data_IF_964236231235
#
_entry.id   IF_964236231235
#
_cell.length_a   1.000
_cell.length_b   1.000
_cell.length_c   1.000
_cell.angle_alpha   90.00
_cell.angle_beta   90.00
_cell.angle_gamma   90.00
#
_symmetry.space_group_name_H-M   'P 1'
#
loop_
_entity.id
_entity.type
_entity.pdbx_description
1 polymer ?
#
# COMPACT_ATOMS: atom_id res chain seq x y z
N UNK A 1 19.98 2.83 30.12
CA UNK A 1 20.42 2.08 28.71
C UNK A 1 20.40 0.56 28.59
N UNK A 2 20.65 -0.08 29.56
CA UNK A 2 20.13 -1.70 29.81
C UNK A 2 18.61 -1.99 29.50
N UNK A 3 18.13 -0.94 30.72
CA UNK A 3 16.73 -1.40 29.94
C UNK A 3 15.82 -1.09 28.87
N UNK A 4 16.16 0.12 28.11
CA UNK A 4 15.89 0.40 26.57
C UNK A 4 16.26 -0.53 25.61
N UNK A 5 17.22 -1.40 25.96
CA UNK A 5 17.93 -2.28 24.51
C UNK A 5 16.68 -4.00 24.86
N UNK A 6 16.28 -3.89 26.57
CA UNK A 6 15.50 -5.14 26.88
C UNK A 6 14.18 -4.91 25.95
N UNK A 7 13.64 -3.85 26.13
CA UNK A 7 12.13 -2.85 25.80
C UNK A 7 12.23 -3.23 24.15
N UNK A 8 13.41 -2.73 23.64
CA UNK A 8 13.70 -2.60 22.26
C UNK A 8 13.93 -4.62 21.98
N UNK A 9 14.11 -5.27 22.27
CA UNK A 9 14.65 -6.65 22.25
C UNK A 9 12.97 -6.96 22.21
N UNK A 10 12.09 -6.76 23.27
CA UNK A 10 10.29 -7.00 23.14
C UNK A 10 9.72 -7.02 21.92
N UNK A 11 10.02 -5.15 21.52
CA UNK A 11 9.63 -4.57 20.66
C UNK A 11 9.82 -5.46 18.92
N UNK A 12 10.96 -5.55 18.87
CA UNK A 12 10.61 -6.54 17.54
C UNK A 12 10.82 -8.16 18.06
N UNK A 13 10.78 -8.51 18.96
CA UNK A 13 10.05 -9.92 19.05
C UNK A 13 8.46 -10.32 18.98
N UNK A 14 8.25 -9.65 19.10
CA UNK A 14 6.39 -8.97 19.66
C UNK A 14 6.15 -8.90 17.78
N UNK A 15 7.13 -7.98 16.91
CA UNK A 15 7.08 -7.74 15.77
C UNK A 15 7.24 -9.06 14.85
N UNK A 16 8.81 -9.87 15.02
CA UNK A 16 8.67 -10.99 14.27
C UNK A 16 8.06 -12.23 14.39
N UNK A 17 7.76 -12.14 15.71
CA UNK A 17 6.37 -13.43 15.75
C UNK A 17 4.99 -12.80 15.30
N UNK A 18 4.76 -12.22 15.48
CA UNK A 18 3.81 -11.46 14.80
C UNK A 18 3.44 -11.43 13.31
N UNK A 19 4.64 -10.93 12.61
CA UNK A 19 4.49 -11.20 11.10
C UNK A 19 5.30 -12.83 11.04
N UNK A 20 5.47 -13.84 11.54
CA UNK A 20 5.45 -15.18 11.32
C UNK A 20 4.27 -15.96 11.67
N UNK A 21 3.29 -15.37 12.01
CA UNK A 21 1.72 -15.88 12.59
C UNK A 21 0.75 -15.48 11.12
N UNK A 22 1.00 -13.95 10.64
CA UNK A 22 0.59 -13.48 9.97
C UNK A 22 -0.99 -12.75 10.55
N UNK A 23 -1.70 -12.20 9.08
CA UNK A 23 -3.22 -12.16 9.33
C UNK A 23 -3.08 -11.07 10.98
N UNK A 24 -4.21 -11.30 11.67
CA UNK A 24 -3.98 -10.46 13.18
C UNK A 24 -3.33 -10.71 13.47
N UNK A 25 -2.04 -11.81 13.44
CA UNK A 25 -0.81 -12.03 14.29
C UNK A 25 -0.26 -10.63 15.09
N UNK A 26 -0.06 -10.18 14.22
CA UNK A 26 0.96 -8.87 14.56
C UNK A 26 0.09 -7.82 15.25
N UNK A 27 -0.86 -7.79 15.34
CA UNK A 27 -1.42 -6.88 16.24
C UNK A 27 -1.84 -7.13 17.64
N UNK A 28 -1.98 -8.87 17.53
CA UNK A 28 -2.10 -9.28 18.45
C UNK A 28 -0.63 -9.86 19.60
N UNK A 29 0.42 -10.14 18.71
CA UNK A 29 1.25 -9.75 19.40
C UNK A 29 2.01 -8.67 19.66
N UNK A 30 1.40 -7.14 19.40
CA UNK A 30 1.25 -5.75 19.78
C UNK A 30 0.62 -5.74 21.18
N UNK A 31 -0.54 -6.57 21.17
CA UNK A 31 -0.88 -5.88 22.40
C UNK A 31 -0.32 -7.25 23.38
N UNK A 32 0.15 -8.62 23.37
CA UNK A 32 0.50 -8.95 24.44
C UNK A 32 2.31 -8.37 24.67
N UNK A 33 3.13 -7.78 23.50
CA UNK A 33 3.93 -6.52 24.07
C UNK A 33 3.80 -5.73 24.51
N UNK A 34 2.86 -4.34 24.48
CA UNK A 34 2.16 -3.44 25.27
C UNK A 34 1.70 -4.05 26.76
N UNK A 35 1.02 -5.49 26.79
CA UNK A 35 1.19 -5.94 27.85
C UNK A 35 2.21 -5.92 28.70
N UNK A 36 3.56 -6.58 28.44
CA UNK A 36 4.89 -6.30 28.89
C UNK A 36 5.61 -4.96 29.48
N UNK A 37 5.56 -4.73 28.15
CA UNK A 37 5.18 -2.98 28.36
C UNK A 37 5.04 -2.43 29.97
N UNK A 38 3.70 -2.37 30.12
CA UNK A 38 2.66 -1.88 31.04
C UNK A 38 2.46 -2.50 32.57
N UNK A 39 2.80 -3.93 32.36
CA UNK A 39 2.72 -4.38 33.67
C UNK A 39 3.98 -5.26 34.22
N UNK A 40 5.01 -5.30 33.03
CA UNK A 40 6.31 -5.43 33.74
C UNK A 40 7.44 -4.76 33.79
N UNK A 41 7.61 -3.57 32.87
CA UNK A 41 8.24 -2.35 32.66
C UNK A 41 7.78 -1.20 33.08
N UNK A 42 6.64 -1.36 33.83
CA UNK A 42 5.72 -0.34 34.16
C UNK A 42 5.70 1.11 33.26
N UNK A 43 5.48 0.89 32.13
CA UNK A 43 5.62 1.87 31.44
C UNK A 43 4.31 2.44 30.95
N UNK A 44 3.87 4.00 31.14
CA UNK A 44 2.63 4.38 31.14
C UNK A 44 2.25 4.11 29.48
N UNK A 45 0.82 3.63 29.30
CA UNK A 45 0.33 3.35 28.07
C UNK A 45 0.38 4.34 27.32
N UNK A 46 0.55 5.09 25.97
CA UNK A 46 0.35 5.81 25.40
C UNK A 46 -1.31 6.09 25.07
N UNK A 47 -1.50 6.96 24.20
CA UNK A 47 -3.02 6.95 23.92
C UNK A 47 -3.04 6.00 22.44
N UNK A 48 -4.53 4.77 22.23
CA UNK A 48 -4.28 3.85 20.98
C UNK A 48 -4.77 4.88 19.73
N UNK A 49 -4.29 4.69 18.55
CA UNK A 49 -3.88 4.97 17.07
C UNK A 49 -6.04 5.07 16.49
N UNK A 50 -6.92 5.81 17.83
CA UNK A 50 -8.50 5.74 17.67
C UNK A 50 -8.83 6.26 16.22
N UNK A 51 -8.43 7.50 16.17
CA UNK A 51 -8.65 7.99 14.52
C UNK A 51 -8.55 7.34 13.30
N UNK A 52 -7.18 6.60 13.01
CA UNK A 52 -6.48 6.06 12.12
C UNK A 52 -7.78 4.63 12.06
N UNK A 53 -7.81 3.88 12.99
CA UNK A 53 -8.93 2.63 12.67
C UNK A 53 -10.02 3.05 12.20
N UNK A 54 -10.79 3.76 12.64
CA UNK A 54 -12.08 4.69 11.80
C UNK A 54 -12.17 5.20 10.99
N UNK A 55 -10.62 5.76 10.78
CA UNK A 55 -10.98 6.14 9.27
C UNK A 55 -10.36 5.02 8.27
N UNK A 56 -9.39 3.89 8.61
CA UNK A 56 -9.61 2.88 7.66
C UNK A 56 -10.82 2.21 7.72
N UNK A 57 -11.68 2.02 8.54
CA UNK A 57 -12.71 1.31 8.77
C UNK A 57 -14.14 2.00 7.76
N UNK A 58 -13.96 3.00 7.50
CA UNK A 58 -14.67 3.67 7.23
C UNK A 58 -14.16 3.53 5.69
N UNK A 59 -13.41 3.65 4.98
CA UNK A 59 -12.81 3.51 3.69
C UNK A 59 -12.94 2.20 3.18
N UNK A 60 -12.35 0.77 4.06
CA UNK A 60 -13.07 -0.74 3.55
C UNK A 60 -13.80 -0.77 3.48
N UNK A 61 -15.06 -0.07 4.20
CA UNK A 61 -16.45 -0.35 4.18
C UNK A 61 -17.35 0.42 2.82
N UNK A 62 -16.68 1.38 2.36
CA UNK A 62 -16.82 1.93 0.99
C UNK A 62 -15.99 1.05 -0.13
N UNK A 63 -14.94 0.35 -0.19
CA UNK A 63 -14.69 -0.45 -0.86
C UNK A 63 -15.04 -1.40 -0.93
N UNK A 64 -15.15 -2.08 0.22
CA UNK A 64 -15.92 -3.22 0.35
C UNK A 64 -17.32 -3.73 -0.42
N UNK A 65 -18.28 -2.00 -0.09
CA UNK A 65 -19.58 -1.66 -0.79
C UNK A 65 -19.86 -2.11 -2.53
N UNK A 66 -18.18 -1.14 -2.71
CA UNK A 66 -17.70 -1.08 -4.18
C UNK A 66 -17.48 -2.57 -4.93
N UNK A 67 -16.82 -3.71 -4.12
CA UNK A 67 -16.48 -4.72 -4.75
C UNK A 67 -17.89 -5.47 -4.52
N UNK A 68 -18.39 -5.44 -3.15
CA UNK A 68 -19.72 -5.91 -3.77
C UNK A 68 -20.81 -5.85 -4.52
N UNK A 69 -20.87 -4.38 -5.27
CA UNK A 69 -21.60 -3.63 -6.28
C UNK A 69 -21.16 -4.37 -7.44
N UNK A 70 -19.88 -5.12 -7.62
CA UNK A 70 -19.74 -5.29 -8.82
C UNK A 70 -18.59 -4.06 -9.73
N UNK A 71 -18.23 -3.36 -8.52
CA UNK A 71 -17.42 -1.98 -9.15
C UNK A 71 -16.00 -2.79 -9.50
N UNK A 72 -15.39 -3.71 -9.03
CA UNK A 72 -13.94 -3.88 -9.12
C UNK A 72 -14.12 -5.29 -10.56
N UNK A 73 -15.21 -5.71 -10.88
CA UNK A 73 -15.20 -6.38 -12.32
C UNK A 73 -15.23 -4.88 -13.68
N UNK A 74 -15.84 -4.27 -13.12
CA UNK A 74 -15.82 -2.97 -14.44
C UNK A 74 -14.46 -2.34 -14.30
N UNK A 75 -13.80 -2.17 -13.26
CA UNK A 75 -12.40 -1.69 -13.12
C UNK A 75 -11.52 -2.64 -13.90
N UNK A 76 -11.78 -4.18 -13.76
CA UNK A 76 -11.06 -5.36 -14.47
C UNK A 76 -11.21 -5.48 -15.96
N UNK A 77 -12.68 -4.83 -16.28
CA UNK A 77 -13.22 -4.90 -17.68
C UNK A 77 -12.23 -3.81 -18.16
N UNK A 78 -12.12 -2.47 -17.85
CA UNK A 78 -11.21 -1.06 -18.36
C UNK A 78 -9.93 -1.44 -18.49
N UNK A 79 -9.18 -2.57 -17.20
CA UNK A 79 -8.11 -2.51 -17.65
C UNK A 79 -7.61 -3.51 -18.87
N UNK A 80 -8.67 -4.86 -19.18
CA UNK A 80 -8.63 -5.59 -19.91
C UNK A 80 -8.49 -4.67 -21.90
N UNK A 81 -9.41 -3.58 -21.77
CA UNK A 81 -9.55 -2.79 -22.92
C UNK A 81 -8.75 -2.09 -22.82
N UNK A 82 -7.76 -1.15 -21.94
CA UNK A 82 -6.78 -0.71 -21.89
C UNK A 82 -5.67 -1.27 -22.29
N UNK A 83 -5.37 -2.61 -21.99
CA UNK A 83 -3.89 -3.67 -22.08
C UNK A 83 -4.23 -3.88 -23.91
N UNK A 84 -5.23 -4.49 -24.06
CA UNK A 84 -5.56 -4.81 -25.26
C UNK A 84 -5.65 -3.78 -26.33
N UNK A 85 -5.21 -2.98 -26.55
CA UNK A 85 -5.39 -1.37 -27.22
C UNK A 85 -4.11 -1.53 -27.98
N UNK A 86 -2.98 -1.30 -27.27
CA UNK A 86 -1.48 -1.71 -27.42
C UNK A 86 -0.54 -2.77 -26.80
N UNK A 87 -0.79 -3.44 -26.58
CA UNK A 87 0.07 -5.18 -26.73
C UNK A 87 1.35 -5.12 -26.54
N UNK A 88 1.78 -4.85 -27.53
CA UNK A 88 3.56 -4.22 -27.58
C UNK A 88 3.96 -3.70 -26.68
N UNK A 89 3.10 -2.96 -26.31
CA UNK A 89 3.83 -2.25 -25.06
C UNK A 89 3.28 -2.54 -23.27
N UNK A 90 3.01 -3.57 -23.56
CA UNK A 90 2.57 -4.11 -22.47
C UNK A 90 3.02 -3.58 -21.18
N UNK A 91 4.48 -3.78 -21.26
CA UNK A 91 5.55 -3.61 -20.20
C UNK A 91 5.22 -1.97 -19.72
N UNK A 92 4.88 -1.35 -20.40
CA UNK A 92 4.84 -0.19 -19.93
C UNK A 92 3.09 0.20 -19.09
N UNK A 93 2.30 -0.25 -20.12
CA UNK A 93 0.70 0.13 -19.65
C UNK A 93 0.19 -1.03 -18.74
N UNK A 94 1.03 -2.37 -18.76
CA UNK A 94 0.30 -2.71 -17.07
C UNK A 94 0.88 -2.01 -15.88
N UNK A 95 2.18 -1.50 -15.92
CA UNK A 95 1.92 -0.71 -14.38
C UNK A 95 1.52 0.05 -13.96
N UNK A 96 1.10 0.90 -15.43
CA UNK A 96 0.26 2.28 -15.41
C UNK A 96 -1.23 1.89 -15.08
N UNK A 97 -1.67 0.60 -15.63
CA UNK A 97 -3.30 0.48 -15.42
C UNK A 97 -3.04 0.09 -13.86
N UNK A 98 -1.96 -1.28 -13.43
CA UNK A 98 -2.17 -1.54 -12.56
C UNK A 98 -2.21 -0.55 -11.18
N UNK A 99 -1.50 0.20 -11.18
CA UNK A 99 -0.86 1.65 -10.27
C UNK A 99 -2.59 2.50 -10.47
N UNK A 100 -3.18 3.24 -11.42
CA UNK A 100 -4.38 3.42 -11.72
C UNK A 100 -5.46 2.98 -10.36
N UNK A 101 -5.20 1.43 -10.76
CA UNK A 101 -6.17 0.51 -10.00
C UNK A 101 -5.94 0.84 -8.73
N UNK A 102 -5.01 0.36 -8.23
CA UNK A 102 -4.48 0.55 -6.95
C UNK A 102 -5.08 1.74 -6.04
N UNK A 103 -4.68 3.16 -7.03
CA UNK A 103 -4.51 4.36 -6.48
C UNK A 103 -5.86 4.83 -6.37
N UNK A 104 -6.92 3.94 -7.51
CA UNK A 104 -8.17 4.36 -7.03
C UNK A 104 -9.09 3.30 -6.32
N UNK A 105 -8.42 2.28 -5.76
CA UNK A 105 -9.28 1.18 -4.65
C UNK A 105 -8.61 1.16 -3.58
N UNK A 106 -7.59 2.44 -3.43
CA UNK A 106 -6.64 2.54 -1.99
C UNK A 106 -6.06 0.93 -1.35
N UNK A 107 -5.77 -0.03 -1.98
CA UNK A 107 -5.51 -1.92 -2.14
C UNK A 107 -4.64 -2.08 -3.06
N UNK A 108 -4.23 -2.77 -2.63
CA UNK A 108 -2.84 -3.42 -4.20
C UNK A 108 -3.42 -5.46 -4.40
N UNK A 109 -4.79 -5.19 -3.72
CA UNK A 109 -5.33 -6.74 -3.67
C UNK A 109 -6.37 -6.67 -5.24
N UNK A 110 -6.15 -5.27 -5.79
CA UNK A 110 -7.05 -5.41 -7.07
C UNK A 110 -6.07 -6.31 -7.88
N UNK A 111 -4.48 -5.78 -8.13
CA UNK A 111 -3.93 -6.32 -8.91
C UNK A 111 -3.97 -8.21 -9.18
N UNK A 112 -4.80 -8.89 -8.69
CA UNK A 112 -5.06 -10.34 -8.61
C UNK A 112 -6.33 -10.46 -9.47
N UNK A 113 -6.71 -9.12 -10.06
CA UNK A 113 -7.58 -9.41 -11.12
C UNK A 113 -7.11 -8.79 -12.64
N UNK A 114 -6.21 -8.06 -12.49
CA UNK A 114 -5.51 -8.14 -13.36
C UNK A 114 -4.62 -8.57 -14.26
N UNK A 115 -3.39 -9.22 -12.88
CA UNK A 115 -2.53 -9.97 -13.44
C UNK A 115 -2.71 -11.41 -14.43
N UNK A 116 -4.01 -12.04 -14.45
CA UNK A 116 -4.02 -12.69 -15.81
C UNK A 116 -4.38 -12.05 -17.12
N UNK A 117 -4.82 -10.96 -17.06
CA UNK A 117 -4.93 -10.24 -18.25
C UNK A 117 -3.73 -9.96 -18.94
N UNK A 118 -2.92 -9.18 -17.75
CA UNK A 118 -1.16 -8.91 -18.30
C UNK A 118 -0.63 -10.25 -18.84
N UNK A 119 -0.76 -11.75 -17.96
CA UNK A 119 0.05 -12.63 -18.50
C UNK A 119 -0.61 -13.15 -20.13
N UNK A 120 -1.64 -13.08 -20.28
CA UNK A 120 -2.43 -13.62 -21.42
C UNK A 120 -2.10 -12.70 -22.66
N UNK A 121 -2.01 -10.98 -22.44
CA UNK A 121 -1.95 -10.16 -23.01
C UNK A 121 -0.12 -9.88 -23.68
N UNK A 122 0.51 -10.41 -22.69
CA UNK A 122 2.11 -10.17 -23.06
C UNK A 122 2.16 -12.06 -23.58
N UNK A 123 1.82 -12.82 -23.51
CA UNK A 123 1.86 -13.74 -24.12
C UNK A 123 1.48 -13.92 -25.43
N UNK A 124 -0.09 -13.12 -25.95
CA UNK A 124 -0.46 -13.43 -27.71
C UNK A 124 0.27 -12.13 -28.12
N UNK A 125 1.47 -11.25 -27.41
CA UNK A 125 1.90 -10.14 -27.81
C UNK A 125 3.19 -10.94 -28.12
N UNK A 126 3.39 -12.42 -27.87
CA UNK A 126 4.98 -12.36 -27.84
C UNK A 126 6.05 -11.39 -26.95
N UNK A 127 5.22 -10.77 -26.49
CA UNK A 127 6.52 -10.18 -24.92
C UNK A 127 6.64 -11.05 -23.90
N UNK A 128 7.64 -11.52 -23.83
CA UNK A 128 8.24 -12.09 -22.49
C UNK A 128 7.16 -11.92 -21.05
N UNK A 129 6.28 -12.29 -20.60
CA UNK A 129 5.28 -11.95 -19.74
C UNK A 129 6.07 -11.33 -18.13
N UNK A 130 7.28 -12.18 -17.82
CA UNK A 130 8.31 -11.61 -16.93
C UNK A 130 8.20 -10.20 -16.25
N UNK A 131 7.87 -9.03 -17.76
CA UNK A 131 8.53 -8.41 -18.08
C UNK A 131 7.29 -7.25 -17.16
N UNK A 132 6.01 -7.67 -17.68
CA UNK A 132 4.81 -6.41 -18.00
C UNK A 132 4.59 -6.95 -16.43
N UNK A 133 4.59 -8.25 -16.02
CA UNK A 133 4.13 -9.18 -14.93
C UNK A 133 4.73 -8.80 -13.28
N UNK A 134 6.54 -8.89 -13.45
CA UNK A 134 6.94 -8.19 -12.27
C UNK A 134 6.79 -6.81 -12.40
N UNK A 135 6.80 -5.70 -13.17
CA UNK A 135 6.77 -4.33 -12.60
C UNK A 135 4.88 -3.97 -12.62
N UNK A 136 4.32 -5.01 -12.95
CA UNK A 136 2.46 -4.68 -12.40
C UNK A 136 2.77 -4.73 -10.82
N UNK A 137 3.45 -5.84 -10.48
CA UNK A 137 3.39 -6.23 -9.02
C UNK A 137 3.55 -5.10 -8.81
N UNK A 138 5.09 -4.00 -8.48
CA UNK A 138 5.76 -3.69 -8.05
C UNK A 138 4.77 -2.21 -8.33
N UNK A 139 3.70 -1.81 -8.93
CA UNK A 139 3.75 -0.75 -9.11
C UNK A 139 2.15 -0.87 -8.66
N UNK A 140 1.56 -1.55 -8.54
CA UNK A 140 0.64 -1.91 -7.37
C UNK A 140 0.51 -1.82 -6.21
N UNK A 141 1.60 -1.76 -5.69
CA UNK A 141 2.24 -1.42 -4.38
C UNK A 141 2.78 -0.32 -4.01
N UNK A 142 3.41 0.63 -4.95
CA UNK A 142 3.93 1.39 -5.03
C UNK A 142 2.75 2.65 -4.88
N UNK A 143 1.45 2.16 -5.56
CA UNK A 143 0.48 3.07 -5.74
C UNK A 143 -0.12 2.90 -4.55
N UNK A 144 0.20 2.39 -3.46
CA UNK A 144 -0.60 2.65 -2.20
C UNK A 144 -0.17 3.58 -1.88
N UNK A 145 1.26 3.81 -1.62
CA UNK A 145 1.70 5.19 -0.75
C UNK A 145 1.20 6.26 -1.35
N UNK A 146 0.62 5.95 -2.59
CA UNK A 146 0.03 7.08 -3.33
C UNK A 146 -0.92 7.59 -3.15
N UNK A 147 -2.17 6.65 -3.00
CA UNK A 147 -3.68 6.82 -2.85
C UNK A 147 -3.84 7.34 -1.31
N UNK A 148 -5.14 8.32 -1.77
CA UNK A 148 -5.63 9.55 -0.51
C UNK A 148 -6.41 8.52 0.10
N UNK A 149 -7.08 7.12 -0.11
CA UNK A 149 -8.14 6.14 0.37
C UNK A 149 -6.79 5.12 1.51
N UNK A 150 -5.34 4.66 0.84
CA UNK A 150 -4.70 3.56 1.37
C UNK A 150 -5.19 3.56 2.96
N UNK A 151 -5.07 2.53 3.50
CA UNK A 151 -4.78 3.02 4.81
C UNK A 151 -2.98 2.84 5.36
N UNK A 152 -2.07 2.89 4.45
CA UNK A 152 -1.16 3.56 4.59
C UNK A 152 -0.86 4.81 4.45
N UNK A 153 -1.40 5.83 3.66
CA UNK A 153 -1.56 6.79 3.48
C UNK A 153 -2.09 7.67 4.34
N UNK A 154 -3.26 7.19 4.82
CA UNK A 154 -4.57 7.90 5.74
C UNK A 154 -3.17 7.65 7.26
N UNK A 155 -2.55 6.53 7.92
CA UNK A 155 -2.09 6.40 9.02
C UNK A 155 -0.75 7.81 8.83
N UNK A 156 -0.30 7.69 7.66
CA UNK A 156 1.15 8.83 7.48
C UNK A 156 0.23 10.05 7.90
N UNK A 157 -0.83 10.05 6.99
CA UNK A 157 -1.58 11.63 7.33
C UNK A 157 -1.96 12.17 8.67
N UNK A 158 -2.29 11.02 9.34
CA UNK A 158 -3.00 11.00 10.93
C UNK A 158 -1.64 11.52 11.36
N UNK A 159 -0.59 10.73 11.83
CA UNK A 159 0.79 10.86 12.13
C UNK A 159 1.28 12.27 11.98
N UNK A 160 1.17 12.89 10.56
CA UNK A 160 1.75 13.95 10.44
C UNK A 160 1.08 15.36 10.97
N UNK A 161 -0.53 15.16 11.10
CA UNK A 161 -1.35 16.12 11.04
C UNK A 161 -1.45 17.24 12.16
N UNK A 162 -0.17 17.03 13.50
CA UNK A 162 0.06 17.78 14.31
C UNK A 162 1.23 19.02 13.83
N UNK A 163 1.61 18.33 12.39
CA UNK A 163 2.50 19.47 12.00
C UNK A 163 2.00 19.89 10.81
N UNK A 164 0.59 20.75 10.83
CA UNK A 164 0.01 20.84 9.34
C UNK A 164 -0.16 20.36 7.96
N UNK A 165 0.73 19.19 8.23
CA UNK A 165 0.93 18.30 6.89
C UNK A 165 -0.74 18.03 6.22
N UNK A 166 -0.55 18.13 4.88
CA UNK A 166 -2.33 18.57 4.42
C UNK A 166 -1.76 16.61 3.60
N UNK A 167 -3.23 16.31 3.45
CA UNK A 167 -3.26 15.51 2.23
C UNK A 167 -2.61 15.68 0.83
N UNK A 168 -2.66 16.79 0.38
CA UNK A 168 -2.36 17.79 -0.70
C UNK A 168 -0.78 17.66 -1.02
N UNK A 169 -0.29 17.91 0.13
CA UNK A 169 1.37 18.01 0.42
C UNK A 169 1.98 16.14 0.15
N UNK A 170 1.56 15.47 1.01
CA UNK A 170 1.82 14.19 0.99
C UNK A 170 1.86 13.38 -0.54
N UNK A 171 0.55 13.99 -1.26
CA UNK A 171 0.34 12.98 -2.50
C UNK A 171 0.91 14.05 -3.57
N UNK A 172 1.03 15.52 -3.45
CA UNK A 172 2.22 16.07 -4.33
C UNK A 172 3.43 15.19 -4.60
N UNK A 173 4.05 14.84 -3.31
CA UNK A 173 5.27 13.93 -3.34
C UNK A 173 5.53 12.61 -3.88
N UNK A 174 4.23 11.78 -3.51
CA UNK A 174 4.11 10.85 -3.72
C UNK A 174 3.71 10.12 -4.92
N UNK A 175 2.58 10.70 -5.54
CA UNK A 175 2.01 10.29 -6.85
C UNK A 175 3.40 11.05 -8.23
N UNK A 176 4.05 11.60 -8.00
CA UNK A 176 5.07 11.90 -8.92
C UNK A 176 6.47 11.05 -8.48
N UNK A 177 6.82 10.77 -7.62
CA UNK A 177 7.37 9.95 -7.15
C UNK A 177 7.54 8.61 -7.01
N UNK A 178 6.75 8.04 -7.12
CA UNK A 178 6.18 6.47 -6.65
C UNK A 178 5.94 6.18 -8.48
N UNK A 179 4.90 7.01 -8.97
CA UNK A 179 4.76 6.71 -10.97
C UNK A 179 5.75 7.03 -11.85
N UNK A 180 6.83 7.88 -11.65
CA UNK A 180 7.86 8.01 -12.44
C UNK A 180 9.40 6.75 -12.05
N UNK A 181 9.15 6.54 -10.84
CA UNK A 181 10.30 5.41 -10.65
C UNK A 181 9.69 4.13 -10.80
N UNK A 182 8.31 3.68 -11.02
CA UNK A 182 7.42 2.56 -11.79
C UNK A 182 7.87 2.99 -13.23
N UNK A 183 7.67 3.61 -14.00
CA UNK A 183 7.75 4.19 -15.60
C UNK A 183 9.84 3.79 -15.54
N UNK A 184 10.55 4.37 -14.64
CA UNK A 184 11.93 3.78 -14.94
C UNK A 184 12.30 2.53 -14.77
N UNK A 185 11.67 1.78 -13.77
CA UNK A 185 11.71 0.18 -13.71
C UNK A 185 10.67 -0.48 -14.44
N UNK A 186 10.09 -0.01 -15.42
CA UNK A 186 9.17 -0.64 -16.52
C UNK A 186 10.41 -0.23 -17.79
N UNK A 187 10.96 0.37 -18.36
CA UNK A 187 12.10 1.13 -19.14
C UNK A 187 13.34 -0.20 -18.64
N UNK A 188 13.75 -0.41 -17.58
CA UNK A 188 14.85 -1.53 -17.06
C UNK A 188 13.63 -2.65 -17.42
N UNK A 189 13.03 -3.00 -17.35
CA UNK A 189 12.47 -4.36 -16.92
C UNK A 189 12.34 -4.52 -18.30
N UNK A 190 11.87 -3.69 -19.15
CA UNK A 190 11.38 -4.00 -20.61
C UNK A 190 13.02 -4.48 -21.65
N UNK A 191 13.75 -4.03 -20.97
CA UNK A 191 15.56 -4.53 -21.35
C UNK A 191 15.68 -5.94 -21.07
N UNK A 192 14.81 -7.06 -19.85
CA UNK A 192 15.01 -8.04 -19.59
C UNK A 192 14.90 -9.51 -20.43
N UNK A 193 16.06 -10.31 -20.08
CA UNK A 193 15.94 -11.73 -20.84
C UNK A 193 16.00 -11.68 -22.49
N UNK A 194 15.59 -12.62 -22.52
CA UNK A 194 15.13 -12.70 -24.82
C UNK A 194 14.14 -12.10 -24.97
N UNK A 195 13.52 -12.34 -25.84
CA UNK A 195 12.09 -12.32 -26.52
C UNK A 195 11.27 -13.46 -26.10
N UNK A 196 9.66 -13.73 -26.00
CA UNK A 196 9.20 -14.91 -25.50
C UNK A 196 9.47 -16.05 -26.71
N UNK A 197 9.62 -15.72 -28.00
CA UNK A 197 9.95 -17.02 -28.61
C UNK A 197 11.25 -17.63 -28.72
N UNK A 198 11.94 -16.88 -27.87
CA UNK A 198 13.26 -17.32 -28.20
C UNK A 198 13.58 -17.58 -26.68
N UNK A 199 12.74 -18.07 -25.50
CA UNK A 199 12.64 -18.27 -24.41
C UNK A 199 12.45 -19.65 -24.24
N UNK A 200 14.09 -20.32 -23.44
CA UNK A 200 14.33 -21.74 -23.59
C UNK A 200 13.07 -22.45 -22.53
N UNK A 201 12.64 -21.81 -21.68
CA UNK A 201 12.45 -22.27 -20.74
C UNK A 201 10.25 -22.41 -21.34
N UNK A 202 9.98 -21.13 -22.05
CA UNK A 202 8.76 -21.38 -22.67
C UNK A 202 8.74 -22.31 -23.76
N UNK A 203 9.99 -22.49 -24.53
CA UNK A 203 9.88 -23.38 -25.39
C UNK A 203 9.44 -24.90 -25.26
N UNK A 204 10.38 -25.57 -23.97
CA UNK A 204 10.48 -26.33 -22.92
C UNK A 204 8.89 -26.73 -22.29
N UNK A 205 8.52 -25.49 -21.94
CA UNK A 205 7.36 -25.79 -21.83
C UNK A 205 5.80 -25.72 -22.47
N UNK A 206 6.40 -25.25 -23.94
CA UNK A 206 5.20 -25.40 -24.92
C UNK A 206 5.85 -27.22 -25.40
N UNK A 207 6.49 -27.12 -25.61
CA UNK A 207 6.76 -28.74 -25.94
C UNK A 207 5.81 -29.60 -25.08
N UNK A 208 6.03 -29.31 -23.63
CA UNK A 208 5.16 -30.27 -23.08
C UNK A 208 4.25 -30.18 -22.93
N UNK A 209 3.56 -29.17 -23.46
CA UNK A 209 1.83 -28.88 -23.30
C UNK A 209 1.41 -28.30 -22.02
N UNK A 210 2.56 -27.86 -21.20
CA UNK A 210 2.01 -26.87 -19.90
C UNK A 210 1.40 -25.66 -20.39
N UNK A 211 1.96 -25.00 -21.60
CA UNK A 211 1.33 -23.57 -22.26
C UNK A 211 0.02 -23.90 -22.15
N UNK A 212 -0.88 -22.79 -21.37
CA UNK A 212 -2.62 -22.79 -21.40
C UNK A 212 -2.77 -21.92 -22.49
N UNK A 213 -3.42 -22.12 -23.63
CA UNK A 213 -4.32 -21.51 -25.25
C UNK A 213 -5.22 -20.77 -24.18
N UNK A 214 -4.64 -19.56 -25.14
CA UNK A 214 -5.94 -18.50 -24.66
C UNK A 214 -7.86 -19.11 -24.88
N UNK A 215 -7.82 -19.15 -23.39
CA UNK A 215 -9.70 -18.87 -23.59
C UNK A 215 -10.36 -17.54 -23.95
N UNK A 216 -10.50 -16.92 -25.43
CA UNK A 216 -11.00 -15.60 -25.84
C UNK A 216 -11.95 -15.64 -24.80
N UNK A 217 -13.28 -15.88 -24.00
CA UNK A 217 -14.02 -15.49 -23.84
C UNK A 217 -14.48 -15.56 -22.40
N UNK A 218 -13.79 -14.34 -21.74
CA UNK A 218 -14.18 -14.12 -20.23
C UNK A 218 -15.70 -12.84 -20.90
N UNK A 219 -16.94 -13.20 -21.39
CA UNK A 219 -17.84 -12.55 -21.57
C UNK A 219 -18.18 -11.53 -20.10
N UNK A 220 -17.73 -10.24 -19.37
CA UNK A 220 -17.79 -9.82 -18.59
C UNK A 220 -19.66 -9.33 -18.60
N UNK A 221 -20.39 -9.39 -17.93
CA UNK A 221 -22.05 -9.00 -17.36
C UNK A 221 -21.76 -8.03 -16.80
N UNK A 222 -21.42 -6.82 -17.51
CA UNK A 222 -21.65 -5.85 -17.07
C UNK A 222 -22.82 -5.02 -17.05
N UNK A 223 -23.22 -4.73 -15.27
CA UNK A 223 -24.52 -4.09 -15.27
C UNK A 223 -24.18 -2.73 -15.11
N UNK A 224 -25.22 -1.77 -15.45
CA UNK A 224 -25.17 -0.28 -14.98
C UNK A 224 -24.49 -0.37 -14.13
N UNK A 225 -25.15 -0.30 -12.59
CA UNK A 225 -24.67 -0.67 -11.21
C UNK A 225 -23.56 -0.35 -11.35
N UNK A 226 -22.64 -1.41 -11.61
CA UNK A 226 -21.31 -1.35 -11.47
C UNK A 226 -20.40 -0.30 -11.78
N UNK A 227 -20.73 0.90 -12.97
CA UNK A 227 -20.14 1.58 -13.90
C UNK A 227 -20.87 2.91 -12.08
N UNK A 228 -21.84 2.54 -12.25
CA UNK A 228 -22.79 3.85 -10.90
C UNK A 228 -21.58 3.89 -9.57
N UNK A 229 -21.36 2.10 -9.21
CA UNK A 229 -20.43 2.36 -7.86
C UNK A 229 -19.03 3.06 -7.99
N UNK A 230 -18.40 2.53 -9.11
CA UNK A 230 -17.24 3.22 -9.42
C UNK A 230 -17.29 4.65 -9.72
N UNK A 231 -18.30 5.22 -9.73
CA UNK A 231 -18.37 6.78 -10.55
C UNK A 231 -18.72 7.52 -8.52
N UNK A 232 -19.09 6.64 -7.92
CA UNK A 232 -19.13 7.04 -6.57
C UNK A 232 -18.18 7.11 -5.72
N UNK A 233 -17.85 5.63 -5.83
CA UNK A 233 -16.34 5.67 -4.72
C UNK A 233 -15.37 6.85 -5.64
N UNK A 234 -14.94 7.02 -6.82
CA UNK A 234 -14.21 7.93 -7.11
C UNK A 234 -14.55 9.77 -6.84
N UNK A 235 -15.70 9.78 -6.53
CA UNK A 235 -16.47 11.10 -6.24
C UNK A 235 -15.90 10.86 -4.78
N UNK A 236 -16.04 9.73 -4.34
CA UNK A 236 -16.05 10.54 -2.70
C UNK A 236 -14.10 10.47 -2.39
N UNK A 237 -13.60 9.78 -3.27
CA UNK A 237 -12.11 9.89 -3.19
C UNK A 237 -11.57 11.54 -3.58
N UNK A 238 -12.21 12.16 -4.33
CA UNK A 238 -12.24 13.51 -4.75
C UNK A 238 -12.67 14.25 -4.09
N UNK A 239 -13.72 14.14 -3.46
CA UNK A 239 -14.32 14.98 -2.03
C UNK A 239 -13.29 14.56 -0.89
N UNK A 240 -12.63 13.66 -0.42
CA UNK A 240 -11.89 13.43 0.52
C UNK A 240 -10.34 14.58 -0.47
N UNK A 241 -9.90 14.33 -0.85
CA UNK A 241 -8.81 15.28 -1.44
C UNK A 241 -8.47 16.69 -1.56
N UNK A 242 -10.17 17.35 -1.85
CA UNK A 242 -10.49 18.29 -2.28
C UNK A 242 -10.97 18.90 -0.56
N UNK A 243 -11.22 18.53 -0.03
CA UNK A 243 -11.42 18.78 1.23
C UNK A 243 -10.47 18.63 2.20
N UNK A 244 -9.13 17.80 2.28
CA UNK A 244 -8.21 17.76 2.23
C UNK A 244 -7.07 18.71 2.06
N UNK A 245 -7.20 19.45 0.98
CA UNK A 245 -6.66 20.68 -0.07
C UNK A 245 -6.93 21.89 0.55
N UNK A 246 -8.32 21.99 0.70
CA UNK A 246 -8.98 23.49 1.15
C UNK A 246 -9.64 23.33 1.93
N UNK A 247 -9.16 23.56 3.14
CA UNK A 247 -9.46 23.91 4.65
C UNK A 247 -10.89 24.62 5.10
N UNK A 248 -11.15 25.93 4.16
CA UNK A 248 -12.06 26.22 4.13
C UNK A 248 -13.51 25.85 3.33
N UNK A 249 -13.25 25.02 2.93
CA UNK A 249 -14.71 23.53 2.38
C UNK A 249 -15.05 22.49 2.94
N UNK A 250 -14.28 22.46 4.82
CA UNK A 250 -14.74 21.51 5.87
C UNK A 250 -15.74 22.69 6.50
N UNK A 251 -16.97 21.90 6.94
CA UNK A 251 -17.84 22.70 8.15
C UNK A 251 -17.10 23.18 9.38
N UNK A 252 -17.01 24.48 9.80
CA UNK A 252 -16.57 24.83 11.07
C UNK A 252 -17.42 25.13 11.85
N UNK A 253 -17.83 25.25 13.22
CA UNK A 253 -18.32 25.59 14.30
C UNK A 253 -17.97 26.39 14.95
N UNK A 254 -18.68 27.46 15.65
CA UNK A 254 -18.07 28.31 17.24
C UNK A 254 -18.36 27.28 18.19
N UNK A 255 -16.92 27.21 18.84
CA UNK A 255 -17.05 26.43 20.09
C UNK A 255 -16.13 27.28 21.00
N UNK A 256 -17.14 27.30 22.39
CA UNK A 256 -16.06 28.65 23.08
C UNK A 256 -15.25 29.24 22.84
N UNK A 257 -16.37 30.43 21.18
CA UNK A 257 -15.52 31.82 21.35
C UNK A 257 -14.37 31.40 19.96
N UNK A 258 -13.81 29.83 19.70
CA UNK A 258 -13.09 29.99 19.02
C UNK A 258 -13.54 28.99 17.42
N UNK A 259 -13.39 29.45 16.05
CA UNK A 259 -13.62 28.53 14.81
C UNK A 259 -13.29 27.50 14.90
N UNK A 260 -13.84 26.06 15.43
CA UNK A 260 -13.16 24.89 15.27
C UNK A 260 -13.92 24.07 13.77
N UNK A 261 -12.96 23.74 13.32
CA UNK A 261 -13.02 23.14 11.58
C UNK A 261 -12.72 21.96 12.27
N UNK A 262 -14.06 20.89 10.86
CA UNK A 262 -14.15 19.31 10.99
C UNK A 262 -12.48 18.74 11.02
N UNK A 263 -11.96 17.98 11.91
CA UNK A 263 -10.98 17.48 11.65
C UNK A 263 -11.05 16.36 10.37
N UNK A 264 -9.76 16.10 9.59
CA UNK A 264 -9.38 15.33 8.40
C UNK A 264 -9.97 13.71 8.54
N UNK A 265 -9.66 13.38 10.28
CA UNK A 265 -10.44 12.26 10.22
C UNK A 265 -11.87 12.18 10.30
N UNK A 266 -12.71 12.65 10.74
CA UNK A 266 -13.78 12.82 10.57
C UNK A 266 -14.33 13.28 9.63
N UNK A 267 -13.80 13.89 8.56
CA UNK A 267 -13.79 14.35 7.21
C UNK A 267 -13.78 12.75 6.43
N UNK A 268 -13.47 11.60 5.99
CA UNK A 268 -12.84 10.85 5.85
C UNK A 268 -14.15 9.77 6.27
N UNK A 269 -14.05 9.98 7.66
CA UNK A 269 -14.92 9.06 8.00
C UNK A 269 -16.41 9.10 7.55
N UNK A 270 -17.13 10.62 7.48
CA UNK A 270 -17.92 10.67 6.80
C UNK A 270 -18.45 10.72 5.84
N UNK A 271 -17.54 11.02 4.64
CA UNK A 271 -17.38 10.80 3.44
C UNK A 271 -17.69 9.78 3.09
N UNK A 272 -16.67 8.70 3.18
CA UNK A 272 -16.47 7.52 2.76
C UNK A 272 -17.60 6.39 3.30
N UNK A 273 -18.49 6.90 4.49
CA UNK A 273 -19.32 5.85 4.92
C UNK A 273 -20.58 6.74 4.59
N UNK A 274 -21.00 7.85 3.89
CA UNK A 274 -22.07 8.29 3.44
C UNK A 274 -22.02 7.60 2.26
N UNK A 275 -20.71 7.64 0.89
CA UNK A 275 -20.56 6.84 -0.37
C UNK A 275 -20.99 5.70 0.14
N UNK A 276 -20.93 5.11 0.75
CA UNK A 276 -21.02 4.09 1.00
C UNK A 276 -22.81 3.24 0.96
N UNK A 277 -23.08 4.24 1.80
CA UNK A 277 -24.51 4.53 2.19
C UNK A 277 -25.39 4.76 0.66
N UNK A 278 -24.62 5.76 -0.09
CA UNK A 278 -25.39 5.76 -1.14
C UNK A 278 -25.31 4.62 -1.87
N UNK A 279 -24.25 3.68 -2.13
CA UNK A 279 -23.99 2.63 -3.27
C UNK A 279 -24.82 1.72 -2.99
N UNK A 280 -24.91 1.72 -1.86
CA UNK A 280 -25.88 0.53 -0.84
C UNK A 280 -27.35 0.59 -1.53
N UNK A 281 -27.92 1.88 -1.41
CA UNK A 281 -29.34 2.36 -1.89
C UNK A 281 -29.29 2.38 -3.44
N UNK A 282 -28.38 3.36 -4.40
CA UNK A 282 -28.25 2.79 -5.39
C UNK A 282 -28.20 1.70 -6.41
N UNK A 283 -26.89 0.87 -5.77
CA UNK A 283 -26.66 0.11 -6.34
C UNK A 283 -26.86 -1.55 -6.13
N UNK A 284 -27.80 -1.51 -4.71
CA UNK A 284 -28.26 -2.33 -4.42
C UNK A 284 -27.31 -3.71 -3.93
N UNK A 285 -26.08 -3.72 -3.68
CA UNK A 285 -25.66 -4.96 -3.22
C UNK A 285 -25.77 -5.73 -2.13
N UNK A 286 -25.61 -6.84 -2.63
CA UNK A 286 -26.00 -8.04 -1.24
C UNK A 286 -25.05 -7.14 -0.02
N UNK A 287 -25.49 -7.07 0.99
CA UNK A 287 -24.68 -6.48 2.54
C UNK A 287 -24.18 -7.25 2.90
N UNK A 288 -24.26 -8.62 3.16
CA UNK A 288 -23.68 -9.71 3.54
C UNK A 288 -22.63 -10.00 2.80
N UNK A 289 -22.36 -9.62 1.48
CA UNK A 289 -20.98 -9.61 0.59
C UNK A 289 -20.03 -8.70 1.07
N UNK A 290 -20.42 -7.47 1.51
CA UNK A 290 -19.47 -6.25 1.92
C UNK A 290 -18.87 -6.65 2.91
N UNK A 291 -18.68 -7.51 3.89
CA UNK A 291 -18.15 -7.80 5.03
C UNK A 291 -17.37 -8.63 4.52
N UNK A 292 -17.92 -9.92 4.19
CA UNK A 292 -17.18 -10.98 3.72
C UNK A 292 -16.04 -11.10 2.39
N UNK A 293 -16.50 -10.01 1.59
CA UNK A 293 -15.60 -9.55 0.65
C UNK A 293 -14.02 -9.28 1.23
N UNK A 294 -13.22 -9.96 0.28
CA UNK A 294 -11.48 -9.80 0.16
C UNK A 294 -10.88 -8.57 0.81
N UNK A 295 -11.73 -7.32 0.22
CA UNK A 295 -10.90 -5.75 0.28
C UNK A 295 -11.76 -5.71 1.59
N UNK A 296 -12.97 -5.80 2.46
CA UNK A 296 -13.09 -5.83 3.62
C UNK A 296 -12.45 -6.83 4.63
N UNK A 297 -12.19 -8.02 4.43
CA UNK A 297 -11.17 -9.03 5.28
C UNK A 297 -9.71 -8.24 5.40
N UNK A 298 -9.23 -7.57 4.12
CA UNK A 298 -7.81 -7.33 4.12
C UNK A 298 -7.64 -6.45 5.20
N UNK A 299 -8.64 -5.09 4.57
CA UNK A 299 -8.61 -4.15 5.89
C UNK A 299 -8.56 -4.51 7.49
N UNK A 300 -10.11 -5.14 7.72
CA UNK A 300 -10.03 -5.38 9.19
C UNK A 300 -9.14 -6.22 9.31
N UNK A 301 -7.86 -6.93 8.75
CA UNK A 301 -6.93 -7.77 9.30
C UNK A 301 -5.62 -6.55 9.56
N UNK A 302 -6.08 -5.26 8.51
CA UNK A 302 -4.97 -4.41 8.55
C UNK A 302 -5.33 -3.58 9.66
N UNK A 303 -6.50 -3.11 10.30
CA UNK A 303 -7.20 -2.51 11.51
C UNK A 303 -6.93 -2.94 12.31
N UNK A 304 -6.88 -4.60 12.86
CA UNK A 304 -6.49 -5.15 14.10
C UNK A 304 -4.51 -5.13 14.14
N UNK A 305 -3.79 -5.06 12.91
CA UNK A 305 -2.50 -5.20 12.75
C UNK A 305 -1.78 -3.84 13.95
N UNK A 306 -2.59 -2.92 12.67
CA UNK A 306 -2.51 -1.56 13.02
C UNK A 306 -2.80 -1.29 14.39
N UNK A 307 -3.76 -1.34 15.32
CA UNK A 307 -3.99 -1.49 16.35
C UNK A 307 -3.09 -1.65 17.72
N UNK A 308 -2.62 -3.08 17.10
CA UNK A 308 -1.90 -3.37 18.47
C UNK A 308 -0.31 -3.01 18.37
N UNK A 309 -0.01 -2.80 17.13
CA UNK A 309 1.61 -2.73 16.96
C UNK A 309 1.51 -1.12 17.43
N UNK A 310 0.70 -0.59 16.43
CA UNK A 310 1.11 1.19 16.62
C UNK A 310 0.81 1.59 18.51
N UNK A 311 0.07 0.87 19.23
CA UNK A 311 -0.56 1.18 20.30
C UNK A 311 1.27 0.93 20.88
N UNK A 312 1.39 -0.23 20.42
CA UNK A 312 2.71 -0.95 20.99
C UNK A 312 3.88 0.18 20.84
N UNK A 313 4.26 0.64 20.01
CA UNK A 313 5.22 1.25 19.69
C UNK A 313 5.18 2.69 19.82
N UNK A 314 3.69 3.29 20.13
CA UNK A 314 3.50 4.33 20.86
C UNK A 314 4.07 4.52 22.19
N UNK A 315 3.66 3.43 22.63
CA UNK A 315 3.93 2.90 24.33
C UNK A 315 5.68 3.25 24.56
N UNK A 316 6.37 2.19 23.51
CA UNK A 316 7.71 2.12 24.14
C UNK A 316 8.28 3.67 23.46
N UNK A 317 8.12 4.02 22.21
CA UNK A 317 8.90 5.52 22.25
C UNK A 317 8.73 6.32 22.88
N UNK A 318 7.19 6.64 23.51
CA UNK A 318 7.17 7.34 24.52
C UNK A 318 7.99 7.27 26.01
N UNK A 319 7.66 6.11 26.22
CA UNK A 319 8.34 5.98 27.44
C UNK A 319 9.81 6.01 27.65
N UNK A 320 10.44 5.86 26.29
CA UNK A 320 11.94 5.89 25.92
C UNK A 320 12.71 7.18 25.45
N UNK A 321 11.51 8.03 25.30
CA UNK A 321 11.95 9.88 24.75
C UNK A 321 13.17 10.39 24.57
N UNK A 322 13.60 10.03 26.32
CA UNK A 322 14.74 10.82 26.75
C UNK A 322 15.76 10.20 26.27
N UNK A 323 15.78 8.72 26.55
CA UNK A 323 17.23 7.95 25.47
C UNK A 323 16.79 7.64 23.88
N UNK A 324 16.22 8.14 23.61
CA UNK A 324 16.20 8.19 22.10
C UNK A 324 16.75 9.70 22.04
N UNK A 325 16.12 10.56 22.36
CA UNK A 325 16.76 12.00 21.73
C UNK A 325 17.98 12.31 22.23
N UNK A 326 18.43 11.53 23.17
CA UNK A 326 19.92 11.87 23.78
C UNK A 326 21.00 10.84 22.79
N UNK A 327 20.43 9.73 22.89
CA UNK A 327 21.35 8.76 21.61
C UNK A 327 21.76 8.39 20.66
N UNK A 328 20.57 8.86 19.58
CA UNK A 328 19.94 8.36 18.80
C UNK A 328 19.67 9.59 17.60
N UNK A 329 19.29 10.44 18.26
CA UNK A 329 19.19 11.85 17.32
C UNK A 329 20.50 12.19 16.42
N UNK A 330 21.39 12.19 17.19
CA UNK A 330 22.63 12.63 16.39
C UNK A 330 22.99 12.10 15.34
N UNK A 331 23.23 10.75 15.38
CA UNK A 331 23.03 9.51 14.14
C UNK A 331 22.19 9.99 12.80
N UNK A 332 20.51 10.35 13.31
CA UNK A 332 19.51 10.68 12.88
C UNK A 332 19.71 11.87 11.91
N UNK A 333 20.36 12.86 12.58
CA UNK A 333 20.72 13.93 11.80
C UNK A 333 21.66 14.21 10.85
N UNK A 334 22.70 13.04 11.33
CA UNK A 334 23.98 12.98 10.18
C UNK A 334 23.54 12.64 8.81
N UNK A 335 22.96 11.09 8.95
CA UNK A 335 22.33 9.83 8.18
C UNK A 335 20.93 9.95 7.94
N UNK A 336 20.03 11.02 7.57
CA UNK A 336 18.54 11.11 7.48
C UNK A 336 17.92 9.55 6.49
N UNK A 337 18.92 9.23 5.71
CA UNK A 337 18.24 8.75 4.90
C UNK A 337 18.34 6.94 4.74
N UNK A 338 19.11 6.64 6.80
CA UNK A 338 19.19 5.27 7.39
C UNK A 338 17.61 5.27 7.61
N UNK A 339 16.69 6.17 7.55
CA UNK A 339 15.38 6.01 8.20
C UNK A 339 15.05 5.30 7.28
N UNK A 340 14.96 5.62 5.87
CA UNK A 340 14.51 4.73 4.41
C UNK A 340 14.75 3.39 4.80
N UNK A 341 16.25 2.93 4.72
CA UNK A 341 16.84 1.86 4.88
C UNK A 341 15.96 0.87 6.04
N UNK A 342 15.34 1.66 7.28
CA UNK A 342 15.41 1.07 8.30
C UNK A 342 13.44 0.58 7.58
N UNK A 343 12.91 1.47 7.78
CA UNK A 343 11.89 1.11 6.94
C UNK A 343 11.37 0.28 5.79
N UNK A 344 12.64 0.27 4.95
CA UNK A 344 12.54 -0.69 3.91
C UNK A 344 12.22 -2.04 4.66
N UNK A 345 13.56 -2.31 5.31
CA UNK A 345 14.18 -3.41 6.07
C UNK A 345 12.74 -3.92 6.93
N UNK A 346 11.65 -3.54 8.14
CA UNK A 346 10.91 -3.62 8.69
C UNK A 346 9.63 -3.63 7.29
N UNK A 347 9.58 -3.15 6.64
CA UNK A 347 8.53 -3.54 5.49
C UNK A 347 8.34 -5.22 4.79
N UNK A 348 9.87 -5.51 4.16
CA UNK A 348 10.18 -6.88 4.52
C UNK A 348 9.70 -8.12 5.18
N UNK A 349 9.31 -7.84 6.46
CA UNK A 349 9.32 -8.07 7.85
C UNK A 349 8.03 -8.04 7.91
N UNK A 350 6.98 -7.27 7.43
CA UNK A 350 5.54 -7.14 8.40
C UNK A 350 4.59 -7.35 6.87
N UNK A 351 5.18 -7.62 5.97
CA UNK A 351 4.68 -7.46 4.55
C UNK A 351 2.87 -6.34 4.66
N UNK A 352 3.39 -5.11 5.15
CA UNK A 352 2.13 -4.56 5.13
C UNK A 352 2.91 -3.03 5.23
N UNK A 353 2.38 -2.17 4.26
CA UNK A 353 2.81 -0.70 4.27
C UNK A 353 1.96 -0.03 5.58
N UNK A 354 0.88 -0.07 5.84
CA UNK A 354 0.28 0.50 6.66
C UNK A 354 0.81 0.32 8.29
N UNK A 355 1.42 -1.15 8.11
CA UNK A 355 1.73 -1.57 9.97
C UNK A 355 3.60 -1.12 9.54
N UNK A 356 3.54 -0.90 8.60
CA UNK A 356 5.54 -0.51 8.76
C UNK A 356 5.48 0.98 9.39
N UNK A 357 4.41 2.11 8.38
CA UNK A 357 4.14 3.49 9.03
C UNK A 357 3.77 3.27 10.73
N UNK A 358 2.49 2.86 11.18
CA UNK A 358 2.44 2.63 12.28
C UNK A 358 3.55 2.68 13.04
N UNK A 359 4.37 1.40 12.24
CA UNK A 359 5.79 0.73 13.57
C UNK A 359 6.89 1.76 13.64
N UNK A 360 6.80 2.11 13.08
CA UNK A 360 8.47 3.19 12.72
C UNK A 360 7.95 4.93 12.62
N UNK A 361 7.16 5.07 11.61
CA UNK A 361 6.88 6.56 11.87
C UNK A 361 6.95 7.26 12.75
N UNK A 362 6.35 7.12 13.86
CA UNK A 362 6.68 7.33 15.31
C UNK A 362 8.07 7.88 15.49
N UNK A 363 8.74 6.75 15.27
CA UNK A 363 10.52 6.74 15.85
C UNK A 363 10.77 8.17 14.96
N UNK A 364 10.55 8.28 13.41
CA UNK A 364 11.43 9.31 12.76
C UNK A 364 10.93 10.57 13.17
N UNK A 365 9.65 10.68 13.79
CA UNK A 365 8.76 11.57 14.12
C UNK A 365 9.57 12.34 15.55
N UNK A 366 9.86 11.29 16.33
CA UNK A 366 10.83 11.80 17.86
C UNK A 366 11.92 12.05 17.46
N UNK A 367 12.94 11.65 16.61
CA UNK A 367 14.72 11.87 16.62
C UNK A 367 14.06 12.94 15.39
N UNK A 368 13.54 13.70 15.25
CA UNK A 368 13.20 15.34 14.59
C UNK A 368 13.24 15.75 13.21
N UNK A 369 13.11 14.28 12.42
CA UNK A 369 12.93 14.01 10.85
C UNK A 369 12.09 15.47 10.32
N UNK A 370 11.96 15.81 9.54
CA UNK A 370 11.01 16.61 9.07
C UNK A 370 9.93 16.30 8.49
N UNK A 371 8.94 16.60 8.72
CA UNK A 371 7.63 16.05 7.83
C UNK A 371 7.82 15.91 6.49
N UNK A 372 8.01 16.72 5.59
CA UNK A 372 8.77 16.85 4.25
C UNK A 372 9.50 15.25 3.82
N UNK A 373 10.55 15.43 4.54
CA UNK A 373 11.68 14.16 4.70
C UNK A 373 11.06 12.41 4.99
N UNK A 374 10.26 12.47 6.00
CA UNK A 374 9.33 11.72 6.31
C UNK A 374 8.20 10.95 4.94
N UNK A 375 7.63 12.01 4.74
CA UNK A 375 7.12 11.99 3.49
C UNK A 375 7.74 11.70 2.22
N UNK A 376 8.81 12.03 1.77
CA UNK A 376 9.74 11.80 0.82
C UNK A 376 10.34 10.32 0.85
N UNK A 377 10.86 9.73 1.85
CA UNK A 377 10.79 8.61 2.66
C UNK A 377 10.20 7.14 2.74
N UNK A 378 8.61 7.69 2.63
CA UNK A 378 7.55 7.14 2.82
C UNK A 378 7.36 5.82 1.30
N UNK A 379 7.69 6.40 0.22
CA UNK A 379 7.66 4.69 -0.41
C UNK A 379 8.34 3.67 0.23
N UNK A 380 9.98 3.94 0.59
CA UNK A 380 10.77 2.69 1.12
C UNK A 380 9.77 1.62 2.12
N UNK A 381 8.63 1.41 2.41
CA UNK A 381 7.67 0.51 2.96
C UNK A 381 6.86 -0.63 2.27
N UNK A 382 8.01 -0.31 0.91
CA UNK A 382 7.76 -1.45 -0.51
C UNK A 382 8.37 -2.58 -0.16
N UNK A 383 8.75 -3.02 0.79
CA UNK A 383 9.59 -3.71 0.66
C UNK A 383 9.11 -5.18 0.40
N UNK A 384 8.13 -5.64 1.12
CA UNK A 384 7.32 -7.13 0.76
C UNK A 384 7.79 -8.17 -0.49
N UNK A 385 8.29 -7.28 -1.73
CA UNK A 385 8.43 -8.13 -3.01
C UNK A 385 10.16 -8.75 -2.37
N UNK A 386 11.25 -7.94 -1.54
CA UNK A 386 12.52 -8.54 -1.55
C UNK A 386 12.68 -10.38 -1.20
N UNK A 387 12.08 -10.88 -0.78
CA UNK A 387 11.05 -12.12 -0.37
C UNK A 387 9.79 -13.24 -1.34
N UNK A 388 9.88 -13.34 -2.18
CA UNK A 388 8.82 -13.39 -3.84
C UNK A 388 7.49 -14.04 -2.61
N UNK A 389 7.61 -14.28 -1.66
CA UNK A 389 5.87 -15.09 -0.65
C UNK A 389 4.96 -14.29 -0.51
N UNK A 390 5.18 -12.92 -1.37
CA UNK A 390 3.71 -12.22 -1.24
C UNK A 390 2.65 -12.54 -1.61
N UNK A 391 1.74 -12.15 -1.54
CA UNK A 391 0.34 -13.14 -2.06
C UNK A 391 0.44 -12.49 -3.75
N UNK A 392 0.56 -11.10 -4.02
CA UNK A 392 0.49 -10.56 -5.24
C UNK A 392 1.74 -11.29 -5.85
N UNK A 393 2.81 -11.46 -5.38
CA UNK A 393 3.89 -11.93 -6.06
C UNK A 393 3.71 -13.58 -6.61
N UNK A 394 3.37 -14.30 -5.71
CA UNK A 394 2.74 -15.50 -6.09
C UNK A 394 1.61 -16.21 -7.17
N UNK A 395 0.90 -14.67 -6.77
CA UNK A 395 0.08 -15.21 -7.95
C UNK A 395 0.44 -14.96 -9.06
N UNK A 396 0.95 -14.14 -9.53
CA UNK A 396 2.19 -13.53 -10.53
C UNK A 396 2.75 -14.90 -11.13
N UNK A 397 3.96 -15.54 -10.13
CA UNK A 397 4.54 -16.26 -10.97
C UNK A 397 3.10 -17.36 -11.42
N UNK A 398 1.81 -17.67 -10.28
CA UNK A 398 0.93 -19.09 -11.14
C UNK A 398 0.20 -18.55 -12.28
N UNK A 399 0.15 -17.27 -12.72
CA UNK A 399 -0.99 -16.74 -13.69
C UNK A 399 -0.22 -16.73 -14.83
N UNK A 400 1.15 -16.53 -14.82
CA UNK A 400 2.30 -16.90 -16.13
C UNK A 400 2.69 -17.73 -16.78
N UNK A 401 1.84 -19.02 -17.19
CA UNK A 401 1.98 -20.28 -18.06
C UNK A 401 2.73 -20.76 -18.59
N UNK A 402 3.44 -19.54 -19.33
CA UNK A 402 4.83 -19.20 -20.41
C UNK A 402 6.15 -20.08 -19.27
N UNK A 403 5.74 -19.59 -17.74
CA UNK A 403 7.44 -20.21 -16.79
C UNK A 403 8.49 -18.91 -16.94
N UNK A 404 7.96 -18.24 -17.03
CA UNK A 404 9.04 -17.06 -17.27
C UNK A 404 9.01 -15.95 -16.33
N UNK A 405 7.92 -15.50 -15.68
CA UNK A 405 8.13 -15.50 -14.60
C UNK A 405 8.27 -15.99 -13.37
N UNK A 406 9.15 -15.83 -12.28
CA UNK A 406 9.88 -17.08 -11.64
C UNK A 406 10.65 -16.55 -10.53
N UNK A 407 10.51 -17.49 -9.60
CA UNK A 407 11.74 -18.04 -8.35
C UNK A 407 13.39 -18.54 -9.51
N UNK A 408 13.96 -17.92 -9.66
CA UNK A 408 15.13 -18.42 -10.06
C UNK A 408 15.91 -19.59 -8.97
N UNK A 409 16.98 -19.92 -9.08
CA UNK A 409 17.91 -20.93 -8.40
C UNK A 409 18.23 -20.83 -6.90
N UNK A 410 18.54 -19.73 -6.81
CA UNK A 410 18.48 -18.90 -5.61
C UNK A 410 17.49 -17.59 -5.32
N UNK A 411 16.57 -18.09 -4.00
CA UNK A 411 15.45 -17.12 -3.33
C UNK A 411 15.19 -15.31 -3.91
N UNK A 412 16.31 -14.81 -3.72
CA UNK A 412 16.86 -13.50 -3.77
C UNK A 412 16.88 -13.33 -5.58
N UNK A 413 17.39 -14.39 -6.28
CA UNK A 413 17.43 -14.42 -7.72
C UNK A 413 15.71 -14.48 -8.29
N UNK A 414 14.33 -13.65 -8.52
CA UNK A 414 13.82 -13.43 -8.82
C UNK A 414 13.00 -12.21 -9.96
N UNK A 415 12.21 -12.76 -10.76
CA UNK A 415 11.36 -11.70 -11.36
C UNK A 415 11.26 -9.90 -10.93
N UNK A 416 10.93 -9.98 -9.95
CA UNK A 416 10.61 -9.06 -9.10
C UNK A 416 11.70 -8.09 -8.21
N UNK A 417 12.88 -8.72 -8.02
CA UNK A 417 13.82 -8.11 -7.29
C UNK A 417 14.21 -6.81 -8.10
N UNK A 418 14.72 -6.90 -9.19
CA UNK A 418 15.22 -5.59 -9.93
C UNK A 418 14.18 -4.62 -10.33
N UNK A 419 13.14 -4.92 -10.12
CA UNK A 419 12.02 -3.86 -10.78
C UNK A 419 11.78 -3.32 -9.20
N UNK A 420 11.56 -4.34 -8.39
CA UNK A 420 11.51 -3.51 -6.71
C UNK A 420 12.24 -2.69 -6.40
N UNK A 421 13.33 -2.93 -6.08
CA UNK A 421 14.29 -2.14 -6.00
C UNK A 421 14.88 -0.78 -6.41
N UNK A 422 14.86 -0.90 -8.22
CA UNK A 422 14.65 0.32 -8.83
C UNK A 422 13.43 0.97 -8.30
N UNK A 423 12.67 0.75 -8.47
CA UNK A 423 11.19 1.50 -8.60
C UNK A 423 11.52 1.92 -6.83
N UNK A 424 11.66 1.36 -6.05
CA UNK A 424 11.74 1.85 -3.86
C UNK A 424 12.48 2.64 -4.26
N UNK A 425 13.69 2.55 -4.68
CA UNK A 425 14.81 3.43 -4.37
C UNK A 425 14.95 5.17 -5.30
N UNK A 426 14.46 4.79 -6.46
CA UNK A 426 14.11 6.12 -7.67
C UNK A 426 12.89 6.53 -6.50
N UNK A 427 11.80 5.97 -6.28
CA UNK A 427 10.67 6.79 -5.70
C UNK A 427 11.28 7.45 -4.11
N UNK A 428 12.18 7.01 -3.43
CA UNK A 428 12.94 7.80 -2.63
C UNK A 428 13.75 9.42 -2.83
N UNK A 429 14.68 8.39 -3.68
CA UNK A 429 15.14 9.56 -4.49
C UNK A 429 14.32 11.06 -4.71
N UNK A 430 13.28 11.09 -6.14
CA UNK A 430 12.55 11.50 -6.39
C UNK A 430 11.84 12.18 -5.45
N UNK A 431 11.20 11.43 -4.70
CA UNK A 431 10.63 12.38 -3.12
C UNK A 431 11.43 12.98 -2.06
N UNK A 432 12.48 12.75 -2.45
CA UNK A 432 13.68 13.82 -1.66
C UNK A 432 13.95 15.17 -2.55
N UNK A 433 13.78 14.80 -3.67
CA UNK A 433 14.05 15.81 -4.79
C UNK A 433 12.19 16.60 -4.79
N UNK A 434 11.77 16.75 -4.52
CA UNK A 434 10.13 16.95 -4.91
C UNK A 434 10.25 17.64 -3.20
N UNK A 435 10.80 16.90 -2.56
CA UNK A 435 10.35 17.97 -1.07
C UNK A 435 11.36 18.86 -0.47
N UNK A 436 12.56 19.05 -1.35
CA UNK A 436 13.33 20.33 -1.53
C UNK A 436 12.43 21.25 -2.37
N UNK A 437 11.89 21.21 -3.11
CA UNK A 437 10.82 22.21 -3.81
C UNK A 437 9.29 22.87 -3.61
N UNK A 438 9.07 21.33 -2.93
CA UNK A 438 7.35 21.84 -2.12
C UNK A 438 7.22 22.39 -0.72
N UNK A 439 8.53 21.84 0.24
CA UNK A 439 8.52 22.48 1.44
C UNK A 439 9.71 23.49 1.80
#
# INVERSE_FOLDING_TARGET
>A
MVEFWIQFAVLMACIFIGARISGVGLGVMGGLGLAIFVYIFGLQPASPPVDVIFMILAVITAAGTLQAAGGMDFLVYLAEKALRRNPKHITFMAPVVTYLFTFCAGTGHVAYAVLPVIAEVAKESKVRPERPMGIAVIASQQAITASPISAATVTLLALLSPFNITLLQILMICIPATFLACMIAALISSRRGVELPDDPIYKERLEKGLVEVSKKDKSYHMNGKSKVAVGLFLTGAILVVLMGSMEFLRPAWEVDGELVRLSMPFTIQIIMLSIAGIMILLCKPKVDQIVSGSVFKAGATAVVAIFGIAWMGNTFFTGNQEFIQGNIQELVTVAPWLFAIALFILSILLYSQAATVSALMPLGISLGISPALLIAMFPSVNGYFFFPNYGTVVAAINFDTTGTTRIGKYVLNHSFMIPGLVSTFMAVVIGIILSVFLF
#
